data_IF_661484775727
#
_entry.id   IF_661484775727
#
_cell.length_a   1.000
_cell.length_b   1.000
_cell.length_c   1.000
_cell.angle_alpha   90.00
_cell.angle_beta   90.00
_cell.angle_gamma   90.00
#
_symmetry.space_group_name_H-M   'P 1'
#
loop_
_entity.id
_entity.type
_entity.pdbx_description
1 polymer ?
#
# COMPACT_ATOMS: atom_id res chain seq x y z
N UNK A 1 29.74 -29.84 -14.15
CA UNK A 1 29.72 -28.94 -13.97
C UNK A 1 28.94 -28.28 -13.16
N UNK A 2 29.47 -27.17 -11.95
CA UNK A 2 27.81 -27.26 -11.08
C UNK A 2 27.37 -25.95 -11.63
N UNK A 3 26.23 -25.62 -12.04
CA UNK A 3 25.56 -25.04 -12.14
C UNK A 3 25.05 -23.69 -11.04
N UNK A 4 26.24 -22.41 -11.43
CA UNK A 4 26.10 -21.76 -10.19
C UNK A 4 24.93 -20.92 -10.49
N UNK A 5 23.79 -20.46 -9.81
CA UNK A 5 22.51 -20.59 -9.59
C UNK A 5 22.53 -18.88 -9.54
N UNK A 6 21.97 -18.13 -10.49
CA UNK A 6 22.14 -16.30 -10.37
C UNK A 6 21.03 -15.28 -10.15
N UNK A 7 20.77 -14.34 -9.60
CA UNK A 7 20.28 -13.85 -9.03
C UNK A 7 20.14 -12.44 -9.96
N UNK A 8 18.49 -11.67 -10.61
CA UNK A 8 18.76 -10.39 -11.11
C UNK A 8 18.37 -9.54 -10.12
N UNK A 9 19.11 -8.64 -10.16
CA UNK A 9 19.08 -7.27 -9.47
C UNK A 9 18.22 -6.24 -10.07
N UNK A 10 17.49 -5.58 -8.92
CA UNK A 10 16.47 -4.56 -9.45
C UNK A 10 16.93 -3.55 -10.73
N UNK A 11 17.97 -3.35 -11.05
CA UNK A 11 19.04 -2.79 -12.18
C UNK A 11 19.12 -3.71 -13.45
N UNK A 12 18.16 -4.81 -13.17
CA UNK A 12 18.40 -5.73 -14.14
C UNK A 12 20.03 -6.75 -14.58
N UNK A 13 21.04 -6.44 -13.37
CA UNK A 13 22.34 -6.80 -13.51
C UNK A 13 22.22 -8.16 -13.04
N UNK A 14 22.90 -9.30 -13.82
CA UNK A 14 23.62 -10.60 -13.50
C UNK A 14 24.08 -10.50 -12.41
N UNK A 15 24.00 -11.87 -11.10
CA UNK A 15 24.96 -11.80 -10.45
C UNK A 15 24.52 -13.44 -9.66
N UNK A 16 25.95 -14.46 -9.23
CA UNK A 16 25.62 -15.00 -8.84
C UNK A 16 25.15 -14.93 -6.65
N UNK A 17 24.60 -16.27 -6.99
CA UNK A 17 23.94 -16.16 -5.62
C UNK A 17 24.97 -16.64 -4.22
N UNK A 18 24.41 -15.59 -3.75
CA UNK A 18 25.48 -15.20 -1.87
C UNK A 18 25.14 -15.52 -1.26
N UNK A 19 25.30 -16.58 -0.16
CA UNK A 19 24.90 -16.77 1.08
C UNK A 19 24.95 -15.47 1.96
N UNK A 20 26.21 -15.01 1.77
CA UNK A 20 26.76 -14.31 2.77
C UNK A 20 25.78 -12.74 2.53
N UNK A 21 25.51 -12.32 1.10
CA UNK A 21 24.74 -11.34 1.49
C UNK A 21 23.40 -10.96 1.69
N UNK A 22 23.15 -12.58 1.39
CA UNK A 22 21.75 -12.84 2.15
C UNK A 22 21.45 -12.47 3.29
N UNK A 23 22.44 -13.46 3.91
CA UNK A 23 23.10 -13.60 5.93
C UNK A 23 23.23 -11.66 5.77
N UNK A 24 23.86 -10.83 5.12
CA UNK A 24 24.20 -9.62 5.55
C UNK A 24 22.96 -8.43 5.48
N UNK A 25 21.93 -8.87 4.46
CA UNK A 25 20.95 -8.47 4.08
C UNK A 25 20.02 -8.48 5.58
N UNK A 26 19.79 -9.84 5.71
CA UNK A 26 19.15 -9.89 7.08
C UNK A 26 19.29 -9.30 8.38
N UNK A 27 20.66 -9.16 8.55
CA UNK A 27 21.03 -8.63 9.67
C UNK A 27 20.96 -7.60 9.57
N UNK A 28 21.31 -6.27 8.26
CA UNK A 28 21.18 -4.90 8.27
C UNK A 28 19.66 -4.82 8.91
N UNK A 29 18.72 -5.69 8.72
CA UNK A 29 17.35 -5.25 9.11
C UNK A 29 17.10 -5.94 10.01
N UNK A 30 17.32 -6.48 11.16
CA UNK A 30 17.94 -6.86 12.55
C UNK A 30 17.99 -5.74 13.54
N UNK A 31 18.40 -4.60 13.20
CA UNK A 31 18.55 -3.42 14.35
C UNK A 31 17.49 -3.70 16.01
N UNK A 32 18.38 -3.18 16.41
CA UNK A 32 17.52 -3.50 18.02
C UNK A 32 17.44 -4.93 18.63
N UNK A 33 18.89 -5.84 18.49
CA UNK A 33 19.38 -6.65 19.01
C UNK A 33 18.26 -7.65 18.79
N UNK A 34 17.36 -8.01 17.84
CA UNK A 34 16.13 -9.22 17.71
C UNK A 34 16.88 -10.55 18.23
N UNK A 35 16.23 -11.40 19.01
CA UNK A 35 16.78 -12.77 19.30
C UNK A 35 16.19 -13.65 17.93
N UNK A 36 17.10 -13.78 16.85
CA UNK A 36 16.94 -14.43 15.98
C UNK A 36 18.04 -15.14 15.53
N UNK A 37 17.95 -16.94 15.04
CA UNK A 37 18.69 -17.58 14.56
C UNK A 37 18.93 -17.27 13.26
N UNK A 38 20.11 -16.31 12.48
CA UNK A 38 20.47 -15.99 11.41
C UNK A 38 21.13 -16.43 10.35
N UNK A 39 21.65 -17.86 10.83
CA UNK A 39 22.06 -19.06 9.91
C UNK A 39 20.78 -19.70 9.65
N UNK A 40 20.29 -20.80 10.77
CA UNK A 40 18.69 -21.07 10.19
C UNK A 40 18.24 -20.76 9.23
N UNK A 41 17.92 -19.31 9.32
CA UNK A 41 17.07 -18.51 8.70
C UNK A 41 17.59 -18.37 7.28
N UNK A 42 18.79 -18.42 7.18
CA UNK A 42 19.07 -17.91 5.99
C UNK A 42 19.53 -19.09 4.86
N UNK A 43 19.96 -20.16 5.50
CA UNK A 43 19.68 -21.52 5.14
C UNK A 43 18.58 -21.75 4.48
N UNK A 44 17.30 -21.67 5.34
CA UNK A 44 15.67 -22.11 4.58
C UNK A 44 15.42 -20.89 3.68
N UNK A 45 16.04 -20.00 3.34
CA UNK A 45 15.71 -18.99 2.57
C UNK A 45 16.45 -19.64 0.85
N UNK A 46 17.81 -19.73 1.07
CA UNK A 46 18.82 -20.56 0.05
C UNK A 46 17.93 -22.07 -0.39
N UNK A 47 17.78 -22.46 0.17
CA UNK A 47 16.78 -23.70 -0.33
C UNK A 47 15.49 -23.87 -0.93
N UNK A 48 14.99 -22.33 -1.14
CA UNK A 48 13.66 -21.86 -1.84
C UNK A 48 14.03 -21.20 -2.89
N UNK A 49 15.46 -20.87 -2.90
CA UNK A 49 15.95 -20.37 -4.59
C UNK A 49 15.97 -21.10 -5.51
N UNK A 50 15.96 -20.51 -6.80
CA UNK A 50 16.02 -21.02 -7.99
C UNK A 50 16.92 -19.77 -8.99
N UNK A 51 17.23 -20.49 -10.10
CA UNK A 51 17.96 -19.92 -10.72
C UNK A 51 17.14 -18.73 -11.56
N UNK A 52 17.87 -17.36 -11.41
CA UNK A 52 16.96 -16.27 -12.19
C UNK A 52 16.32 -15.48 -11.41
N UNK A 53 15.96 -15.71 -10.03
CA UNK A 53 15.20 -15.59 -9.31
C UNK A 53 15.53 -13.58 -9.20
N UNK A 54 14.91 -13.04 -8.75
CA UNK A 54 14.79 -11.15 -8.26
C UNK A 54 14.99 -11.10 -7.26
N UNK A 55 16.48 -10.19 -6.85
CA UNK A 55 16.70 -9.39 -5.52
C UNK A 55 15.42 -9.73 -4.43
N UNK A 56 14.27 -8.81 -5.18
CA UNK A 56 12.99 -8.30 -4.79
C UNK A 56 11.91 -9.42 -4.16
N UNK A 57 12.44 -10.19 -4.93
CA UNK A 57 11.84 -11.78 -4.74
C UNK A 57 11.85 -12.21 -3.27
N UNK A 58 13.47 -12.77 -3.52
CA UNK A 58 14.37 -12.84 -2.20
C UNK A 58 14.25 -11.97 -0.61
N UNK A 59 13.97 -11.08 -1.18
CA UNK A 59 13.02 -10.59 0.07
C UNK A 59 11.69 -10.65 0.17
N UNK A 60 10.82 -10.70 -0.41
CA UNK A 60 9.31 -11.39 -0.16
C UNK A 60 9.61 -12.80 0.71
N UNK A 61 9.96 -13.25 0.03
CA UNK A 61 10.40 -15.28 0.47
C UNK A 61 10.94 -14.76 1.98
N UNK A 62 11.73 -14.31 2.24
CA UNK A 62 12.74 -14.17 3.42
C UNK A 62 11.48 -13.21 4.22
N UNK A 63 10.74 -12.43 4.14
CA UNK A 63 9.73 -11.84 4.79
C UNK A 63 8.62 -12.56 5.04
N UNK A 64 8.14 -13.95 4.27
CA UNK A 64 7.12 -14.62 4.43
C UNK A 64 7.86 -15.52 5.79
N UNK A 65 8.74 -16.36 5.27
CA UNK A 65 9.78 -17.02 6.53
C UNK A 65 9.65 -16.62 7.89
N UNK A 66 10.07 -15.33 8.01
CA UNK A 66 10.02 -14.48 8.67
C UNK A 66 8.52 -14.95 9.57
N UNK A 67 7.90 -14.21 8.88
CA UNK A 67 6.45 -14.41 9.20
C UNK A 67 5.77 -15.82 9.83
N UNK A 68 5.87 -16.71 9.11
CA UNK A 68 6.03 -17.96 9.47
C UNK A 68 6.55 -18.59 10.64
N UNK A 69 7.78 -18.32 11.03
CA UNK A 69 8.25 -18.56 12.60
C UNK A 69 8.08 -17.15 13.69
N UNK A 70 6.87 -16.37 13.45
CA UNK A 70 6.45 -15.82 14.40
C UNK A 70 5.62 -16.31 15.15
N UNK A 71 5.47 -17.78 15.40
CA UNK A 71 4.47 -18.74 16.16
C UNK A 71 5.66 -18.86 17.34
N UNK A 72 7.35 -18.96 16.80
CA UNK A 72 8.23 -19.36 17.33
C UNK A 72 8.68 -18.64 18.55
N UNK A 73 9.08 -17.49 17.60
CA UNK A 73 9.69 -16.29 18.46
C UNK A 73 8.92 -14.56 18.11
N UNK A 74 8.42 -13.75 18.90
CA UNK A 74 8.18 -12.19 18.47
C UNK A 74 9.01 -11.94 17.28
N UNK A 75 10.13 -11.62 17.71
CA UNK A 75 11.39 -11.09 16.62
C UNK A 75 11.19 -11.51 15.20
N UNK A 76 10.87 -12.73 15.03
CA UNK A 76 10.85 -13.06 13.63
C UNK A 76 9.50 -12.10 12.79
N UNK A 77 8.63 -11.64 13.45
CA UNK A 77 7.04 -10.96 13.29
C UNK A 77 7.98 -9.32 12.72
N UNK A 78 8.81 -8.80 13.93
CA UNK A 78 9.75 -7.24 13.62
C UNK A 78 10.46 -7.86 12.35
N UNK A 79 11.27 -8.40 12.27
CA UNK A 79 11.81 -9.17 11.30
C UNK A 79 11.31 -8.91 9.77
N UNK A 80 9.89 -9.40 9.88
CA UNK A 80 9.26 -9.81 8.48
C UNK A 80 8.90 -8.83 7.95
N UNK A 81 8.23 -7.49 8.77
CA UNK A 81 7.83 -6.05 8.68
C UNK A 81 8.64 -5.41 7.91
N UNK A 82 10.00 -5.54 9.33
CA UNK A 82 11.10 -4.67 8.54
C UNK A 82 11.73 -4.76 6.97
N UNK A 83 11.91 -6.25 6.88
CA UNK A 83 12.21 -6.88 5.28
C UNK A 83 11.00 -6.19 4.28
N UNK A 84 10.09 -6.78 4.63
CA UNK A 84 9.29 -6.32 3.75
C UNK A 84 8.75 -4.96 3.26
N UNK A 85 8.89 -3.54 4.45
CA UNK A 85 8.66 -2.61 3.99
C UNK A 85 9.87 -1.45 3.42
N UNK A 86 11.46 -2.58 3.63
CA UNK A 86 12.36 -1.98 2.98
C UNK A 86 12.43 -2.68 1.81
N UNK A 87 11.44 -3.65 0.94
CA UNK A 87 11.33 -4.07 -0.02
C UNK A 87 10.81 -3.38 -0.65
N UNK A 88 9.33 -2.81 -0.42
CA UNK A 88 8.45 -1.88 -0.96
C UNK A 88 8.90 -0.65 -1.50
N UNK A 89 9.95 -0.07 0.00
CA UNK A 89 10.68 1.10 -0.59
C UNK A 89 11.43 1.25 -1.59
N UNK A 90 12.40 0.27 -1.89
CA UNK A 90 12.97 -0.47 -2.98
C UNK A 90 12.61 -0.27 -4.54
N UNK A 91 11.28 -0.91 -4.35
CA UNK A 91 10.45 -1.03 -5.52
C UNK A 91 9.64 0.36 -6.10
N UNK A 92 9.98 1.38 -4.90
CA UNK A 92 8.91 2.72 -5.15
C UNK A 92 9.63 4.32 -4.82
N UNK A 93 8.97 4.71 -6.02
CA UNK A 93 9.60 6.24 -5.59
C UNK A 93 9.15 6.68 -4.50
N UNK A 94 9.91 7.54 -3.62
CA UNK A 94 10.04 8.58 -2.52
C UNK A 94 8.95 9.98 -2.97
N UNK A 95 9.25 10.16 -4.14
CA UNK A 95 8.36 11.08 -4.92
C UNK A 95 7.41 11.40 -4.64
N UNK A 96 6.42 11.77 -3.98
CA UNK A 96 5.14 12.23 -3.72
C UNK A 96 4.61 12.74 -5.52
N UNK A 97 5.21 13.83 -5.51
CA UNK A 97 4.55 14.48 -6.86
C UNK A 97 4.71 13.53 -8.02
N UNK A 98 5.96 12.92 -8.19
CA UNK A 98 5.90 12.03 -8.82
C UNK A 98 4.79 11.09 -9.07
N UNK A 99 4.22 10.00 -8.00
CA UNK A 99 3.42 9.80 -8.05
C UNK A 99 1.70 9.97 -8.39
N UNK A 100 1.73 11.41 -7.73
CA UNK A 100 0.39 11.75 -8.13
C UNK A 100 0.53 12.23 -9.78
N UNK A 101 1.46 12.26 -10.49
CA UNK A 101 1.28 12.65 -11.75
C UNK A 101 1.76 11.76 -12.76
N UNK A 102 1.81 10.51 -12.43
CA UNK A 102 1.64 8.93 -13.08
C UNK A 102 0.57 8.79 -12.84
N UNK A 103 -0.13 9.28 -11.72
CA UNK A 103 -1.97 8.61 -11.25
C UNK A 103 -2.94 9.63 -12.16
N UNK A 104 -2.43 10.85 -11.99
CA UNK A 104 -3.17 11.70 -12.94
C UNK A 104 -3.07 11.51 -14.54
N UNK A 105 -1.78 11.07 -14.82
CA UNK A 105 -1.88 10.93 -16.66
C UNK A 105 -2.21 9.57 -16.81
N UNK A 106 -2.80 8.66 -16.24
CA UNK A 106 -2.80 7.63 -16.06
C UNK A 106 -4.00 7.02 -17.39
N UNK A 107 -3.75 6.29 -18.39
CA UNK A 107 -5.10 6.02 -19.75
C UNK A 107 -4.86 4.68 -19.56
N UNK A 108 -6.26 4.39 -19.75
CA UNK A 108 -6.68 3.26 -19.75
C UNK A 108 -6.38 2.37 -21.17
N UNK A 109 -7.17 1.00 -21.30
CA UNK A 109 -6.38 -0.24 -21.92
C UNK A 109 -6.78 0.60 -23.65
N UNK A 110 -7.45 1.73 -24.05
CA UNK A 110 -7.66 2.39 -24.98
C UNK A 110 -7.45 3.36 -25.41
N UNK A 111 -5.79 3.86 -24.59
CA UNK A 111 -4.85 4.66 -24.50
C UNK A 111 -5.97 6.48 -24.44
N UNK A 112 -6.98 6.24 -23.48
CA UNK A 112 -7.94 6.96 -23.03
C UNK A 112 -7.37 7.97 -22.21
N UNK A 113 -7.20 9.23 -21.61
CA UNK A 113 -7.16 9.72 -20.61
C UNK A 113 -8.18 9.44 -19.25
N UNK A 114 -7.73 8.46 -18.03
CA UNK A 114 -8.54 8.36 -17.37
C UNK A 114 -7.83 8.20 -15.60
N UNK A 115 -7.91 9.52 -15.06
CA UNK A 115 -7.45 9.83 -14.33
C UNK A 115 -7.16 9.07 -12.94
N UNK A 116 -6.80 8.26 -11.97
CA UNK A 116 -7.03 8.07 -11.17
C UNK A 116 -7.12 8.88 -9.17
N UNK A 117 -6.57 10.27 -9.79
CA UNK A 117 -7.06 11.00 -8.79
C UNK A 117 -7.46 12.16 -9.62
N UNK A 118 -8.03 13.58 -8.51
CA UNK A 118 -8.76 14.65 -9.18
C UNK A 118 -8.32 15.17 -9.55
N UNK A 119 -8.70 16.67 -10.62
CA UNK A 119 -7.29 17.37 -11.32
C UNK A 119 -7.41 18.30 -9.92
N UNK A 120 -8.18 18.21 -9.05
CA UNK A 120 -7.74 19.46 -7.70
C UNK A 120 -6.22 18.90 -7.02
N UNK A 121 -6.39 17.94 -6.49
CA UNK A 121 -5.42 17.36 -5.96
C UNK A 121 -3.91 17.08 -6.76
N UNK A 122 -4.47 16.39 -7.89
CA UNK A 122 -3.12 17.29 -8.85
C UNK A 122 -2.58 18.56 -9.23
N UNK A 123 -3.17 19.47 -8.90
CA UNK A 123 -2.64 21.22 -9.01
C UNK A 123 -2.26 21.63 -8.09
N UNK A 124 -3.11 21.13 -6.78
CA UNK A 124 -2.37 21.58 -5.38
C UNK A 124 -1.17 20.65 -5.02
N UNK A 125 -0.87 19.54 -5.66
CA UNK A 125 0.23 18.98 -4.91
C UNK A 125 1.52 19.28 -5.77
N UNK A 126 1.29 19.53 -7.07
CA UNK A 126 1.79 20.32 -7.79
C UNK A 126 2.53 21.51 -7.53
N UNK A 127 1.77 22.70 -7.26
CA UNK A 127 1.75 23.50 -6.44
C UNK A 127 2.59 24.17 -5.28
N UNK A 128 2.16 22.79 -4.36
CA UNK A 128 3.17 23.16 -3.27
C UNK A 128 4.01 21.71 -2.89
N UNK A 129 4.40 21.65 -4.34
CA UNK A 129 5.32 20.12 -4.31
C UNK A 129 6.72 20.33 -2.82
N UNK A 130 7.43 21.11 -3.34
CA UNK A 130 8.69 20.98 -1.50
C UNK A 130 7.65 21.19 -0.85
N UNK A 131 6.93 21.82 -0.10
CA UNK A 131 5.99 22.14 1.35
C UNK A 131 5.66 20.27 1.44
N UNK A 132 4.83 19.46 0.78
CA UNK A 132 4.22 18.84 0.75
C UNK A 132 5.18 17.79 1.11
N UNK A 133 6.37 17.60 0.22
CA UNK A 133 7.58 16.36 0.08
C UNK A 133 8.08 16.61 1.39
N UNK A 134 8.32 17.97 2.27
CA UNK A 134 9.16 18.36 3.13
C UNK A 134 8.50 17.54 4.22
N UNK A 135 6.93 17.25 4.27
CA UNK A 135 6.30 16.84 5.75
C UNK A 135 6.75 15.10 6.00
N UNK A 136 7.30 14.77 4.53
CA UNK A 136 7.06 13.13 4.93
C UNK A 136 8.41 12.45 5.98
N UNK A 137 8.06 11.49 6.48
CA UNK A 137 9.07 10.75 7.43
C UNK A 137 8.91 9.19 7.40
N UNK A 138 9.60 9.13 5.97
CA UNK A 138 9.85 7.28 5.84
C UNK A 138 9.89 6.25 6.68
N UNK A 139 10.60 6.67 8.48
CA UNK A 139 10.68 5.98 9.17
C UNK A 139 8.97 5.19 9.50
N UNK A 140 8.56 6.23 9.27
CA UNK A 140 7.07 5.55 10.13
C UNK A 140 6.06 4.41 9.21
N UNK A 141 6.58 4.08 7.91
CA UNK A 141 6.05 3.01 7.52
C UNK A 141 6.90 1.70 8.15
N UNK A 142 8.05 1.83 8.77
CA UNK A 142 8.23 0.59 9.93
C UNK A 142 7.30 1.00 11.21
N UNK A 143 6.42 1.09 11.33
CA UNK A 143 5.32 1.42 12.35
C UNK A 143 4.41 0.27 11.95
N UNK A 144 4.52 -0.14 10.56
CA UNK A 144 3.26 -1.04 10.25
C UNK A 144 3.78 -2.34 10.75
N UNK A 145 3.14 -3.72 11.36
CA UNK A 145 3.67 -4.74 11.46
C UNK A 145 3.44 -6.08 9.73
N UNK A 146 3.50 -7.11 9.80
CA UNK A 146 3.48 -7.70 8.61
C UNK A 146 2.19 -7.61 8.20
N UNK A 147 1.56 -8.12 8.77
CA UNK A 147 0.00 -8.58 8.33
C UNK A 147 -0.81 -6.92 8.10
N UNK A 148 -0.54 -6.05 8.19
CA UNK A 148 -1.25 -4.68 8.59
C UNK A 148 -0.21 -4.15 7.27
N UNK A 149 1.16 -4.25 6.79
CA UNK A 149 1.72 -4.14 5.67
C UNK A 149 0.93 -4.76 4.26
N UNK A 150 0.70 -5.77 4.43
CA UNK A 150 0.50 -6.86 3.69
C UNK A 150 -1.14 -6.43 3.02
N UNK A 151 -2.23 -6.11 4.16
CA UNK A 151 -3.24 -5.60 4.20
C UNK A 151 -3.23 -4.61 3.10
N UNK A 152 -2.43 -3.25 3.74
CA UNK A 152 -2.23 -2.03 2.39
C UNK A 152 -2.01 -2.21 0.86
N UNK A 153 -0.87 -3.54 1.11
CA UNK A 153 -0.20 -3.87 -0.26
C UNK A 153 -1.14 -4.52 -1.45
N UNK A 154 -2.25 -5.22 -0.21
CA UNK A 154 -2.76 -5.66 -1.55
C UNK A 154 -4.45 -5.12 -1.83
N UNK A 155 -4.81 -4.38 -0.98
CA UNK A 155 -5.83 -3.79 -0.95
C UNK A 155 -6.32 -2.26 -1.47
N UNK A 156 -5.34 -1.58 -0.49
CA UNK A 156 -5.50 -0.35 -0.27
C UNK A 156 -4.10 0.64 -1.19
N UNK A 157 -3.28 0.35 -1.31
CA UNK A 157 -2.36 1.66 -2.43
C UNK A 157 -2.59 1.22 -3.88
N UNK A 158 -2.14 2.18 -4.13
CA UNK A 158 -2.62 2.47 -5.51
C UNK A 158 -1.75 1.90 -6.79
N UNK A 159 -2.14 1.31 -7.48
CA UNK A 159 -1.38 0.68 -8.85
C UNK A 159 -1.75 1.16 -9.87
N UNK A 160 -1.12 1.40 -10.94
CA UNK A 160 -1.01 1.44 -12.43
C UNK A 160 -0.47 0.00 -13.14
N UNK A 161 -1.59 -0.31 -13.74
CA UNK A 161 -1.48 -1.62 -14.67
C UNK A 161 -1.17 -3.11 -13.48
N UNK A 162 -1.51 -2.76 -12.23
CA UNK A 162 -1.19 -3.89 -11.35
C UNK A 162 -0.08 -3.50 -10.68
N UNK A 163 0.99 -2.50 -10.94
CA UNK A 163 1.73 -2.32 -9.84
C UNK A 163 1.76 -1.46 -9.37
N UNK A 164 1.92 -1.36 -8.26
CA UNK A 164 1.85 -0.63 -6.89
C UNK A 164 2.74 0.76 -7.24
N UNK A 165 2.67 1.97 -6.47
CA UNK A 165 3.02 3.18 -6.90
C UNK A 165 2.93 3.83 -5.75
N UNK A 166 1.93 3.44 -4.74
CA UNK A 166 2.09 4.11 -3.56
C UNK A 166 3.24 3.80 -2.60
N UNK A 167 3.48 3.98 -1.42
CA UNK A 167 4.12 3.68 -0.33
C UNK A 167 2.68 4.30 0.63
N UNK A 168 2.67 3.18 2.15
CA UNK A 168 1.67 3.93 2.92
C UNK A 168 1.65 5.64 3.05
N UNK A 169 2.90 5.82 3.21
CA UNK A 169 3.10 7.77 4.00
C UNK A 169 2.37 8.19 2.54
N UNK A 170 2.38 7.82 1.17
CA UNK A 170 1.76 8.51 0.17
C UNK A 170 0.06 8.80 0.33
N UNK A 171 -0.30 7.06 0.00
CA UNK A 171 -2.24 7.17 0.69
C UNK A 171 -2.10 8.13 1.85
N UNK A 172 -1.23 8.47 2.96
CA UNK A 172 -2.02 9.02 4.40
C UNK A 172 -2.29 10.36 3.84
N UNK A 173 -1.18 10.84 3.02
CA UNK A 173 -1.19 12.13 2.24
C UNK A 173 -2.01 12.37 1.55
N UNK A 174 -2.29 11.72 0.62
CA UNK A 174 -3.60 11.47 -0.60
C UNK A 174 -4.68 11.61 -0.27
N UNK A 175 -5.08 10.88 1.27
CA UNK A 175 -6.49 11.27 2.16
C UNK A 175 -6.34 12.54 2.68
N UNK A 176 -5.48 12.87 3.25
CA UNK A 176 -4.81 13.70 4.35
C UNK A 176 -5.70 15.40 3.37
N UNK A 177 -4.93 15.57 2.09
CA UNK A 177 -5.37 16.65 0.94
C UNK A 177 -6.41 16.16 0.30
N UNK A 178 -7.20 15.09 0.13
CA UNK A 178 -8.39 14.62 -0.89
C UNK A 178 -9.36 15.09 0.08
N UNK A 179 -9.08 15.38 1.82
CA UNK A 179 -10.63 15.41 2.84
C UNK A 179 -9.84 17.27 2.73
N UNK A 180 -9.60 17.56 2.82
CA UNK A 180 -9.23 18.93 3.44
C UNK A 180 -8.71 19.68 2.14
N UNK A 181 -8.18 19.68 1.37
CA UNK A 181 -8.01 20.11 -0.06
C UNK A 181 -6.86 21.35 0.03
N UNK A 182 -7.00 22.82 0.47
CA UNK A 182 -6.11 23.65 0.26
C UNK A 182 -5.60 24.17 1.46
N UNK A 183 -6.57 23.92 2.70
CA UNK A 183 -6.21 23.60 3.75
C UNK A 183 -4.69 23.15 4.43
N UNK A 184 -3.82 23.86 3.85
CA UNK A 184 -2.25 22.54 4.11
C UNK A 184 -2.24 22.06 5.56
N UNK A 185 -2.81 23.45 6.70
CA UNK A 185 -2.62 22.76 8.08
C UNK A 185 -2.91 21.51 8.61
N UNK A 186 -4.48 21.61 7.97
CA UNK A 186 -5.23 20.55 8.56
C UNK A 186 -4.89 19.47 7.92
N UNK A 187 -4.79 19.63 6.33
CA UNK A 187 -4.18 18.25 5.78
C UNK A 187 -2.76 17.73 6.76
N UNK A 188 -1.93 17.96 6.78
CA UNK A 188 -0.65 17.96 7.74
C UNK A 188 -0.88 17.39 8.97
N UNK A 189 -1.93 17.87 9.66
CA UNK A 189 -2.23 17.12 11.33
C UNK A 189 -2.85 15.69 10.51
N UNK A 190 -3.55 15.95 9.81
CA UNK A 190 -4.00 14.50 9.88
C UNK A 190 -3.14 13.73 9.34
N UNK A 191 -2.32 13.98 8.36
CA UNK A 191 -1.62 12.86 7.79
C UNK A 191 -0.40 12.61 9.14
N UNK A 192 -0.02 13.52 9.99
CA UNK A 192 0.79 13.28 10.95
C UNK A 192 0.04 12.19 12.05
N UNK A 193 -1.45 12.33 12.32
CA UNK A 193 -2.12 11.76 13.10
C UNK A 193 -2.42 10.03 12.46
N UNK A 194 -2.92 10.01 11.19
CA UNK A 194 -2.95 8.50 10.34
C UNK A 194 -0.95 8.09 10.19
N UNK A 195 -0.56 8.78 10.24
CA UNK A 195 1.23 7.95 10.04
C UNK A 195 1.57 7.84 11.04
N UNK A 196 1.36 8.35 12.32
CA UNK A 196 1.89 8.01 13.53
C UNK A 196 0.99 6.46 14.52
N UNK A 197 -0.17 6.39 13.07
CA UNK A 197 -1.09 5.33 13.96
C UNK A 197 -2.14 5.99 15.19
N UNK A 198 -2.57 6.92 15.38
CA UNK A 198 -3.39 7.67 16.25
C UNK A 198 -4.64 7.20 16.48
N UNK A 199 -5.41 7.46 14.57
CA UNK A 199 -6.26 6.63 14.43
C UNK A 199 -6.11 6.15 12.64
N UNK A 200 -6.96 5.69 12.12
CA UNK A 200 -7.19 5.67 10.31
C UNK A 200 -8.63 5.90 9.80
N UNK A 201 -9.02 6.09 8.76
CA UNK A 201 -10.40 6.26 8.29
C UNK A 201 -10.67 4.80 7.88
N UNK A 202 -11.98 4.72 7.47
CA UNK A 202 -12.53 4.09 7.23
C UNK A 202 -12.56 3.39 5.37
N UNK A 203 -12.61 2.12 4.93
CA UNK A 203 -11.79 1.52 3.97
C UNK A 203 -12.50 2.61 2.45
N UNK A 204 -13.83 3.06 2.73
CA UNK A 204 -14.29 4.04 1.04
C UNK A 204 -13.79 5.50 1.45
N UNK A 205 -13.20 6.05 2.64
CA UNK A 205 -12.34 7.11 2.59
C UNK A 205 -11.39 6.96 2.09
N UNK A 206 -10.35 5.93 2.42
CA UNK A 206 -9.22 5.03 1.96
C UNK A 206 -8.62 5.30 0.67
N UNK A 207 -9.83 4.46 -0.31
CA UNK A 207 -10.11 4.21 -1.59
C UNK A 207 -10.35 5.83 -1.74
N UNK A 208 -11.59 6.16 -1.42
CA UNK A 208 -11.71 7.50 -2.47
C UNK A 208 -11.56 8.52 -2.59
N UNK A 209 -10.61 9.12 -1.45
CA UNK A 209 -10.35 10.33 -0.98
C UNK A 209 -9.15 10.60 -2.20
N UNK A 210 -9.18 12.16 -2.53
CA UNK A 210 -8.51 12.55 -3.26
C UNK A 210 -8.98 12.16 -5.19
N UNK A 211 -9.41 11.23 -5.60
CA UNK A 211 -9.68 10.65 -6.72
C UNK A 211 -10.55 11.37 -7.22
N UNK A 212 -11.38 11.42 -8.73
CA UNK A 212 -12.31 11.86 -9.13
C UNK A 212 -13.47 11.78 -8.28
N UNK A 213 -13.67 11.04 -8.02
CA UNK A 213 -15.14 10.32 -6.91
C UNK A 213 -15.12 10.05 -5.83
N UNK A 214 -15.01 11.05 -4.92
CA UNK A 214 -14.66 11.18 -3.80
C UNK A 214 -15.64 10.48 -2.75
N UNK A 215 -16.02 9.57 -2.75
CA UNK A 215 -17.18 9.08 -1.87
C UNK A 215 -16.46 8.61 -0.77
N UNK A 216 -16.90 8.90 0.76
CA UNK A 216 -16.09 9.13 1.43
C UNK A 216 -16.86 8.10 3.02
N UNK A 217 -18.08 8.26 2.84
CA UNK A 217 -19.08 7.55 3.70
C UNK A 217 -19.24 6.32 3.59
N UNK A 218 -18.71 5.60 5.06
CA UNK A 218 -18.73 4.05 4.85
C UNK A 218 -19.80 3.22 4.83
N UNK A 219 -21.12 4.21 5.73
CA UNK A 219 -22.52 3.46 5.91
C UNK A 219 -23.11 4.04 5.40
N UNK A 220 -24.28 3.32 4.74
CA UNK A 220 -25.62 4.22 4.22
C UNK A 220 -26.89 3.46 4.66
N UNK A 221 -27.91 3.93 5.69
CA UNK A 221 -29.56 3.67 5.67
C UNK A 221 -29.97 3.80 4.85
N UNK A 222 -30.85 2.81 4.08
CA UNK A 222 -32.09 3.21 3.13
C UNK A 222 -33.32 2.06 3.29
N UNK A 223 -34.16 2.76 3.13
CA UNK A 223 -35.67 1.70 3.09
C UNK A 223 -36.23 2.14 1.72
N UNK A 224 -36.94 0.64 1.63
CA UNK A 224 -37.42 0.58 0.45
C UNK A 224 -38.07 1.82 -0.34
N UNK A 225 -38.26 1.77 -1.24
CA UNK A 225 -38.99 2.93 -1.92
C UNK A 225 -40.48 2.48 -1.91
N UNK A 226 -40.72 1.64 -1.99
CA UNK A 226 -42.35 1.16 -2.05
C UNK A 226 -42.59 -0.15 -2.54
N UNK A 227 -43.18 -0.92 -1.74
CA UNK A 227 -43.67 -2.19 -2.35
C UNK A 227 -44.63 -2.63 -3.93
N UNK A 228 -43.63 -1.77 -4.76
CA UNK A 228 -43.57 -2.07 -6.17
C UNK A 228 -42.92 -2.46 -6.68
N UNK A 229 -43.00 -2.84 -7.70
CA UNK A 229 -41.85 -3.55 -8.90
C UNK A 229 -40.82 -1.84 -9.45
N UNK A 230 -41.49 -1.19 -9.71
CA UNK A 230 -40.58 0.59 -9.40
C UNK A 230 -39.93 0.38 -8.61
N UNK A 231 -40.35 0.81 -7.33
CA UNK A 231 -39.85 1.00 -5.72
C UNK A 231 -38.53 -0.04 -5.86
N UNK A 232 -39.25 -0.93 -5.64
CA UNK A 232 -37.79 -2.50 -5.32
C UNK A 232 -36.68 -2.08 -6.60
N UNK A 233 -36.90 -2.15 -7.85
CA UNK A 233 -35.43 -1.71 -8.84
C UNK A 233 -35.19 -0.68 -8.60
N UNK A 234 -35.56 0.74 -7.93
CA UNK A 234 -34.67 1.61 -7.55
C UNK A 234 -33.99 1.85 -6.98
N UNK A 235 -34.66 0.84 -5.32
CA UNK A 235 -33.59 1.00 -4.59
C UNK A 235 -32.99 0.02 -4.63
N UNK A 236 -33.06 -1.26 -5.31
CA UNK A 236 -31.76 -1.81 -5.99
C UNK A 236 -30.94 -0.99 -6.63
N UNK A 237 -30.98 -0.09 -7.54
CA UNK A 237 -30.61 0.35 -7.99
C UNK A 237 -29.38 1.28 -7.48
N UNK A 238 -30.12 2.31 -6.50
CA UNK A 238 -29.24 2.71 -5.42
C UNK A 238 -28.13 2.23 -4.79
N UNK A 239 -28.79 1.35 -4.07
CA UNK A 239 -27.86 0.04 -3.40
C UNK A 239 -26.74 -0.43 -4.07
N UNK A 240 -27.15 -0.59 -5.71
CA UNK A 240 -25.62 -0.86 -6.26
C UNK A 240 -24.96 0.50 -6.68
N UNK A 241 -25.19 1.50 -6.47
CA UNK A 241 -24.70 2.59 -7.11
C UNK A 241 -23.44 2.98 -5.44
N UNK A 242 -24.33 3.06 -4.67
CA UNK A 242 -23.39 3.08 -3.03
C UNK A 242 -22.36 1.79 -3.05
N UNK A 243 -22.77 0.36 -3.05
CA UNK A 243 -21.78 -0.67 -3.52
C UNK A 243 -20.51 -0.67 -3.98
N UNK A 244 -21.11 -0.05 -5.59
CA UNK A 244 -19.62 0.04 -6.49
C UNK A 244 -18.71 0.95 -5.93
N UNK A 245 -18.64 2.31 -4.59
CA UNK A 245 -17.72 3.12 -4.41
C UNK A 245 -17.46 2.70 -2.74
N UNK A 246 -17.33 1.17 -2.88
CA UNK A 246 -17.26 0.62 -1.29
C UNK A 246 -17.67 0.96 -0.14
N UNK A 247 -19.41 1.61 -0.43
CA UNK A 247 -20.34 1.58 0.67
C UNK A 247 -20.93 0.87 1.14
N UNK A 248 -20.97 0.63 3.04
CA UNK A 248 -21.51 -0.91 3.49
C UNK A 248 -22.97 0.09 2.88
N UNK A 249 -24.14 -1.01 3.01
CA UNK A 249 -25.70 -0.88 3.42
C UNK A 249 -26.41 -1.49 4.62
N UNK A 250 -27.48 -1.12 5.47
CA UNK A 250 -28.51 -1.46 6.22
C UNK A 250 -29.87 -1.19 5.14
N UNK A 251 -30.43 -2.07 4.81
CA UNK A 251 -31.41 -1.80 3.68
C UNK A 251 -32.80 -2.55 4.36
N UNK A 252 -33.54 -1.48 5.16
CA UNK A 252 -35.01 -1.91 5.48
C UNK A 252 -36.17 -1.95 4.76
N UNK A 253 -36.67 -3.21 4.90
CA UNK A 253 -37.63 -3.87 3.50
C UNK A 253 -39.31 -3.54 4.16
N UNK A 254 -39.50 -3.17 5.25
CA UNK A 254 -40.60 -3.15 5.52
C UNK A 254 -41.47 -1.38 4.85
N UNK A 255 -42.06 -1.15 3.67
CA UNK A 255 -42.30 -0.25 3.64
C UNK A 255 -44.11 -0.71 2.60
#
# INVERSE_FOLDING_TARGET
MSHEDFVFKRDGTKQAVSFDKILTRIKKMSYDDLNINFTTLTVKIIDRLYDGIHTSEIDELTAQQCASLSTTHPDYAILASRILISNHQKNTTDSFTTVINNLYNYTDIHDKHSPLISEQLYKLVNQHSNTIQSWFDWERDFLLDYFGFKTLERAYLMKINGVIVERPQHMWMRVSLGIHGEDLKKAKHTYDLMSNKFFTHATPTLFNAGTPRPQLSSCYLQAMESDSIDGIYNTLKDCSMISKWAGGIGLHIHN
#
